data_IF_515500307351
#
_entry.id   IF_515500307351
#
_cell.length_a   1.000
_cell.length_b   1.000
_cell.length_c   1.000
_cell.angle_alpha   90.00
_cell.angle_beta   90.00
_cell.angle_gamma   90.00
#
_symmetry.space_group_name_H-M   'P 1'
#
loop_
_entity.id
_entity.type
_entity.pdbx_description
1 polymer ?
#
# COMPACT_ATOMS: atom_id res chain seq x y z
N UNK A 1 -22.11 3.85 -12.11
CA UNK A 1 -20.71 3.43 -12.63
C UNK A 1 -19.61 3.26 -11.43
N UNK A 2 -18.24 2.72 -11.93
CA UNK A 2 -17.64 2.31 -10.40
C UNK A 2 -16.16 3.38 -10.53
N UNK A 3 -16.27 4.07 -10.30
CA UNK A 3 -15.19 4.96 -10.28
C UNK A 3 -13.80 4.71 -9.59
N UNK A 4 -12.46 5.54 -10.27
CA UNK A 4 -11.65 4.43 -9.51
C UNK A 4 -10.86 5.10 -8.20
N UNK A 5 -11.51 6.22 -7.68
CA UNK A 5 -11.71 6.05 -6.21
C UNK A 5 -12.57 4.83 -5.33
N UNK A 6 -13.80 4.49 -6.08
CA UNK A 6 -14.48 3.44 -5.30
C UNK A 6 -13.37 1.96 -5.77
N UNK A 7 -13.05 1.42 -6.89
CA UNK A 7 -12.30 0.57 -6.99
C UNK A 7 -11.10 0.41 -6.05
N UNK A 8 -10.31 1.60 -5.43
CA UNK A 8 -9.01 1.51 -5.30
C UNK A 8 -8.65 1.53 -3.76
N UNK A 9 -9.69 2.35 -3.04
CA UNK A 9 -10.02 3.31 -2.07
C UNK A 9 -11.42 3.48 -1.56
N UNK A 10 -12.76 2.98 -1.74
CA UNK A 10 -13.41 2.98 -1.25
C UNK A 10 -14.35 1.64 -0.96
N UNK A 11 -14.13 0.68 -1.36
CA UNK A 11 -14.97 -0.71 -1.48
C UNK A 11 -14.32 -1.22 -0.06
N UNK A 12 -14.97 -1.93 0.44
CA UNK A 12 -14.81 -2.46 1.82
C UNK A 12 -13.83 -3.80 1.77
N UNK A 13 -13.64 -4.16 0.26
CA UNK A 13 -12.41 -5.28 0.23
C UNK A 13 -11.04 -4.65 0.18
N UNK A 14 -10.92 -3.17 -0.35
CA UNK A 14 -9.86 -2.31 -0.74
C UNK A 14 -9.96 -1.73 0.87
N UNK A 15 -10.39 -1.37 1.43
CA UNK A 15 -10.27 -0.61 2.98
C UNK A 15 -9.35 -1.67 3.59
N UNK A 16 -10.11 -2.72 3.73
CA UNK A 16 -9.32 -3.81 4.67
C UNK A 16 -7.91 -3.85 4.21
N UNK A 17 -7.34 -3.79 3.12
CA UNK A 17 -6.03 -4.30 2.92
C UNK A 17 -5.48 -2.97 3.26
N UNK A 18 -5.87 -1.66 2.90
CA UNK A 18 -5.25 -0.62 3.23
C UNK A 18 -5.31 0.00 4.44
N UNK A 19 -6.83 -0.71 5.77
CA UNK A 19 -6.36 -0.56 6.80
C UNK A 19 -4.90 -1.30 7.72
N UNK A 20 -4.64 -2.67 7.56
CA UNK A 20 -3.14 -3.39 7.61
C UNK A 20 -1.99 -2.70 6.81
N UNK A 21 -2.62 -2.22 5.91
CA UNK A 21 -1.06 -0.95 5.41
C UNK A 21 -0.83 -0.25 6.24
N UNK A 22 -1.81 1.21 6.38
CA UNK A 22 -1.75 1.79 7.03
C UNK A 22 -0.97 2.22 8.33
N UNK A 23 -1.49 0.57 9.43
CA UNK A 23 -1.00 0.59 10.53
C UNK A 23 0.57 0.50 10.60
N UNK A 24 1.00 -0.13 9.50
CA UNK A 24 2.51 -0.31 9.11
C UNK A 24 3.25 1.13 9.24
N UNK A 25 2.42 2.10 8.52
CA UNK A 25 3.06 3.39 7.77
C UNK A 25 2.72 4.75 8.13
N UNK A 26 2.46 5.12 9.19
CA UNK A 26 1.56 5.85 10.40
C UNK A 26 0.58 6.17 10.12
N UNK A 27 -0.89 5.87 10.51
CA UNK A 27 -1.94 5.84 10.10
C UNK A 27 -2.71 6.87 10.14
N UNK A 28 -3.34 7.42 8.75
CA UNK A 28 -4.17 8.68 8.38
C UNK A 28 -4.90 8.91 9.67
N UNK A 29 -5.66 10.32 9.85
CA UNK A 29 -6.29 10.81 10.61
C UNK A 29 -7.80 10.21 10.34
N UNK A 30 -7.86 9.79 9.02
CA UNK A 30 -9.06 9.23 8.45
C UNK A 30 -8.74 8.18 7.24
N UNK A 31 -9.74 7.45 6.93
CA UNK A 31 -9.46 6.21 5.38
C UNK A 31 -9.65 7.72 4.70
N UNK A 32 -8.88 6.85 3.74
CA UNK A 32 -9.10 7.99 2.31
C UNK A 32 -10.27 7.32 1.51
N UNK A 33 -10.85 8.80 0.96
CA UNK A 33 -12.08 8.51 0.19
C UNK A 33 -11.99 9.02 -1.28
N UNK A 34 -10.73 9.33 -1.16
CA UNK A 34 -10.05 9.62 -3.04
C UNK A 34 -8.68 9.50 -3.37
N UNK A 35 -8.34 9.88 -4.19
CA UNK A 35 -6.21 10.03 -4.70
C UNK A 35 -6.10 11.48 -4.30
N UNK A 36 -6.58 12.35 -4.06
CA UNK A 36 -5.94 13.55 -2.87
C UNK A 36 -5.55 13.17 -1.63
N UNK A 37 -6.71 12.63 -1.18
CA UNK A 37 -6.06 12.43 0.09
C UNK A 37 -4.88 11.65 0.23
N UNK A 38 -4.71 10.29 -0.27
CA UNK A 38 -3.89 9.82 -0.50
C UNK A 38 -2.80 10.28 -0.96
N UNK A 39 -2.46 10.92 -2.02
CA UNK A 39 -1.35 12.25 -2.16
C UNK A 39 -0.94 13.35 -0.96
N UNK A 40 -1.66 13.58 -0.21
CA UNK A 40 -1.64 14.72 0.74
C UNK A 40 -1.01 13.70 1.98
N UNK A 41 -1.56 12.51 2.51
CA UNK A 41 -0.82 11.75 3.28
C UNK A 41 0.56 11.88 3.04
N UNK A 42 0.83 11.51 1.41
CA UNK A 42 2.13 10.74 1.21
C UNK A 42 3.07 11.82 0.96
N UNK A 43 2.67 12.93 0.69
CA UNK A 43 3.41 14.73 0.83
C UNK A 43 3.70 14.49 2.15
N UNK A 44 2.59 14.36 3.21
CA UNK A 44 2.61 14.91 4.98
C UNK A 44 3.83 14.36 5.86
N UNK A 45 4.37 13.15 4.52
CA UNK A 45 5.66 12.35 5.87
C UNK A 45 7.04 13.49 6.33
N UNK A 46 6.95 13.04 7.55
CA UNK A 46 7.86 14.13 8.26
C UNK A 46 9.20 14.21 8.17
N UNK A 47 9.80 12.59 7.47
CA UNK A 47 10.65 12.32 7.08
C UNK A 47 11.12 11.92 5.65
N UNK A 48 12.11 12.23 5.03
CA UNK A 48 12.57 11.52 3.70
C UNK A 48 12.32 9.84 3.50
N UNK A 49 12.47 9.39 4.49
CA UNK A 49 12.43 7.84 4.64
C UNK A 49 11.16 7.47 4.59
N UNK A 50 10.04 8.04 5.95
CA UNK A 50 8.80 7.86 6.34
C UNK A 50 7.94 8.33 4.46
N UNK A 51 8.39 9.35 3.63
CA UNK A 51 7.88 9.69 2.51
C UNK A 51 8.27 8.64 1.44
N UNK A 52 9.15 7.91 1.66
CA UNK A 52 9.90 6.75 0.68
C UNK A 52 8.68 5.65 1.00
N UNK A 53 8.93 5.36 2.47
CA UNK A 53 7.84 4.22 2.90
C UNK A 53 6.43 4.45 2.01
N UNK A 54 6.09 5.43 2.34
CA UNK A 54 4.40 6.04 2.52
C UNK A 54 4.16 5.64 0.55
N UNK A 55 4.95 5.98 -0.35
CA UNK A 55 5.13 6.18 -1.90
C UNK A 55 5.09 4.14 -2.38
N UNK A 56 6.22 3.51 -1.28
CA UNK A 56 6.76 2.40 -2.09
C UNK A 56 5.37 1.49 -1.61
N UNK A 57 4.66 1.72 -0.56
CA UNK A 57 3.76 1.42 0.19
C UNK A 57 2.27 1.37 -0.69
N UNK A 58 2.18 2.48 -0.73
CA UNK A 58 0.96 3.10 -1.58
C UNK A 58 1.05 2.41 -3.01
N UNK A 59 1.97 2.42 -3.88
CA UNK A 59 2.31 1.96 -5.02
C UNK A 59 2.40 0.32 -4.89
N UNK A 60 3.37 -0.33 -4.40
CA UNK A 60 2.63 -1.90 -4.30
C UNK A 60 1.44 -2.53 -3.81
N UNK A 61 0.50 -1.27 -2.78
CA UNK A 61 -0.78 -1.35 -2.97
C UNK A 61 -1.71 -1.63 -3.87
N UNK A 62 -1.78 -0.10 -4.42
CA UNK A 62 -2.14 0.06 -5.67
C UNK A 62 -2.32 -1.36 -6.90
N UNK A 63 -0.65 -1.56 -6.72
CA UNK A 63 -0.45 -2.54 -7.71
C UNK A 63 -0.88 -4.00 -7.72
N UNK A 64 -0.84 -5.05 -6.35
CA UNK A 64 -1.35 -5.54 -6.25
C UNK A 64 -3.28 -5.56 -6.41
N UNK A 65 -4.04 -4.47 -5.71
CA UNK A 65 -5.48 -3.98 -6.11
C UNK A 65 -5.73 -4.58 -7.40
N UNK A 66 -4.61 -3.89 -8.34
CA UNK A 66 -5.23 -3.99 -9.80
C UNK A 66 -4.96 -5.53 -10.22
N UNK A 67 -4.16 -5.99 -9.63
CA UNK A 67 -3.08 -7.41 -10.27
C UNK A 67 -4.31 -8.41 -9.67
N UNK A 68 -5.28 -7.98 -8.31
CA UNK A 68 -6.73 -8.99 -7.92
C UNK A 68 -7.49 -8.70 -8.98
N UNK A 69 -7.97 -7.49 -9.05
CA UNK A 69 -9.22 -7.37 -9.95
C UNK A 69 -9.04 -7.75 -11.50
N UNK A 70 -7.87 -8.14 -11.88
CA UNK A 70 -7.69 -8.38 -12.96
C UNK A 70 -7.56 -9.93 -12.84
N UNK A 71 -7.49 -10.69 -11.77
CA UNK A 71 -7.23 -12.05 -11.77
C UNK A 71 -8.79 -12.18 -11.35
N UNK A 72 -9.75 -11.56 -10.86
CA UNK A 72 -11.09 -12.01 -10.52
C UNK A 72 -12.12 -11.92 -11.83
N UNK A 73 -11.32 -10.88 -12.65
CA UNK A 73 -12.10 -10.13 -14.30
C UNK A 73 -11.41 -11.87 -14.93
N UNK A 74 -10.23 -11.81 -15.55
CA UNK A 74 -9.83 -13.19 -16.50
C UNK A 74 -9.76 -14.56 -16.13
N UNK A 75 -9.59 -15.14 -14.80
CA UNK A 75 -9.10 -16.09 -14.21
C UNK A 75 -9.82 -16.66 -12.94
N UNK A 76 -11.70 -15.99 -12.78
CA UNK A 76 -12.23 -15.82 -11.76
C UNK A 76 -11.61 -16.34 -10.42
N UNK A 77 -10.41 -16.05 -10.09
CA UNK A 77 -9.87 -15.86 -8.89
C UNK A 77 -9.48 -14.92 -7.64
N UNK A 78 -10.29 -14.96 -6.79
CA UNK A 78 -10.90 -13.42 -5.55
C UNK A 78 -9.71 -14.39 -4.41
N UNK A 79 -8.84 -13.57 -4.06
CA UNK A 79 -7.72 -13.71 -3.07
C UNK A 79 -8.65 -12.91 -1.69
N UNK A 80 -8.23 -13.06 -0.50
CA UNK A 80 -8.55 -12.78 0.56
C UNK A 80 -7.79 -11.35 0.72
N UNK A 81 -8.14 -10.63 1.19
CA UNK A 81 -7.51 -9.00 1.41
C UNK A 81 -6.41 -9.41 2.48
N UNK A 82 -6.42 -10.45 3.42
CA UNK A 82 -4.91 -10.98 4.18
C UNK A 82 -3.91 -11.62 3.25
N UNK A 83 -4.26 -12.50 2.16
CA UNK A 83 -3.71 -13.11 1.18
C UNK A 83 -2.94 -11.75 0.26
N UNK A 84 -3.81 -10.47 -0.21
CA UNK A 84 -3.15 -9.22 -1.02
C UNK A 84 -2.08 -8.85 0.14
N UNK A 85 -2.59 -8.73 0.98
CA UNK A 85 -1.36 -8.36 2.60
C UNK A 85 -0.28 -8.54 2.49
N UNK A 86 -0.18 -10.14 2.55
CA UNK A 86 1.36 -11.30 2.42
C UNK A 86 1.77 -10.64 1.32
N UNK A 87 1.00 -10.75 0.24
CA UNK A 87 1.59 -10.16 -1.49
C UNK A 87 3.00 -8.94 -1.23
N UNK A 88 1.84 -7.93 -0.72
CA UNK A 88 2.56 -6.75 -0.29
C UNK A 88 3.27 -6.47 0.41
N UNK A 89 3.64 -6.96 1.94
CA UNK A 89 4.33 -7.27 3.02
C UNK A 89 6.01 -8.15 2.11
N UNK A 90 5.58 -9.02 1.06
CA UNK A 90 6.93 -9.77 0.86
C UNK A 90 7.22 -8.99 -0.36
N UNK A 91 6.80 -8.26 -0.95
CA UNK A 91 7.23 -7.61 -2.27
C UNK A 91 7.75 -6.58 -1.38
N UNK A 92 7.35 -5.59 -0.53
CA UNK A 92 8.00 -4.18 0.16
C UNK A 92 9.27 -4.71 0.57
N UNK A 93 9.49 -6.37 1.44
CA UNK A 93 10.37 -6.38 2.22
C UNK A 93 11.48 -7.03 0.91
N UNK A 94 11.00 -7.44 -0.11
CA UNK A 94 12.35 -7.89 -1.23
C UNK A 94 12.55 -6.37 -1.47
N UNK A 95 11.92 -5.39 -1.94
CA UNK A 95 12.28 -4.11 -2.72
C UNK A 95 13.26 -3.28 -1.89
N UNK A 96 13.40 -3.26 -0.40
CA UNK A 96 13.71 -2.53 0.60
C UNK A 96 15.20 -3.22 0.26
N UNK A 97 15.10 -4.91 0.76
CA UNK A 97 16.57 -5.48 0.93
C UNK A 97 17.34 -5.11 0.02
N UNK A 98 16.60 -5.13 -1.37
CA UNK A 98 17.43 -5.21 -2.77
C UNK A 98 18.10 -3.82 -2.78
N UNK A 99 18.16 -2.73 -2.39
CA UNK A 99 18.12 -1.21 -2.02
C UNK A 99 18.77 -1.03 -0.93
N UNK A 100 19.01 -1.96 -0.14
CA UNK A 100 19.20 -1.68 1.52
C UNK A 100 20.36 -0.96 1.01
N UNK A 101 21.47 -0.65 0.31
CA UNK A 101 22.96 -0.02 0.35
C UNK A 101 22.30 1.77 0.57
N UNK A 102 21.38 1.82 -0.47
CA UNK A 102 20.95 3.52 -1.00
C UNK A 102 20.27 4.26 0.96
N UNK A 103 21.04 5.37 1.42
CA UNK A 103 20.67 6.29 2.31
C UNK A 103 19.44 6.21 3.09
N UNK A 104 18.25 6.34 1.89
CA UNK A 104 16.85 6.09 2.18
C UNK A 104 16.72 5.05 2.57
N UNK A 105 17.14 3.71 2.34
CA UNK A 105 16.63 2.41 2.31
C UNK A 105 17.16 1.84 3.71
N UNK A 106 18.10 2.12 4.74
CA UNK A 106 18.73 1.95 5.72
C UNK A 106 17.81 1.58 6.80
N UNK A 107 16.49 2.31 6.96
CA UNK A 107 15.71 2.67 7.61
C UNK A 107 14.35 1.86 7.64
N UNK A 108 14.19 1.54 6.05
CA UNK A 108 12.91 1.31 6.12
C UNK A 108 12.37 0.02 6.16
N UNK A 109 13.17 -0.89 6.69
CA UNK A 109 12.61 -2.46 7.08
C UNK A 109 12.24 -2.31 8.19
N UNK A 110 13.41 -1.59 9.30
CA UNK A 110 12.88 -1.50 10.58
C UNK A 110 11.32 -0.60 10.91
N UNK A 111 11.15 0.16 9.81
CA UNK A 111 10.01 1.25 9.81
C UNK A 111 9.12 0.28 9.65
N UNK A 112 9.00 -0.60 8.48
CA UNK A 112 7.90 -1.34 8.40
C UNK A 112 7.84 -2.57 9.10
N UNK A 113 8.27 -2.74 9.78
CA UNK A 113 8.87 -4.52 10.74
C UNK A 113 7.71 -4.02 12.24
N UNK A 114 7.26 -2.64 11.93
CA UNK A 114 6.92 -2.43 13.24
C UNK A 114 5.30 -2.53 13.37
#
# INVERSE_FOLDING_TARGET
MQTRDHLFLRCEYTQDVWNVVFSRCHPPLASFSDWSELLSWIRAAATPELKLLRKLTSQATIFHLWKQRNNLIHNHISLSPVSIFYCIDKELKNIISARKGRKYFRSLMSMWLK
#
